data_IF_174587429382
#
_entry.id   IF_174587429382
#
_cell.length_a   1.000
_cell.length_b   1.000
_cell.length_c   1.000
_cell.angle_alpha   90.00
_cell.angle_beta   90.00
_cell.angle_gamma   90.00
#
_symmetry.space_group_name_H-M   'P 1'
#
loop_
_entity.id
_entity.type
_entity.pdbx_description
1 polymer ?
#
# COMPACT_ATOMS: atom_id res chain seq x y z
N UNK A 1 -10.71 24.04 -9.24
CA UNK A 1 -9.90 22.52 -9.84
C UNK A 1 -9.90 21.88 -8.46
N UNK A 2 -10.27 20.87 -8.37
CA UNK A 2 -10.01 19.64 -7.38
C UNK A 2 -9.22 19.24 -7.30
N UNK A 3 -8.47 19.49 -5.92
CA UNK A 3 -7.02 19.02 -6.01
C UNK A 3 -7.15 17.13 -5.73
N UNK A 4 -7.13 16.48 -6.63
CA UNK A 4 -7.52 15.20 -6.46
C UNK A 4 -6.23 14.28 -5.64
N UNK A 5 -6.47 13.64 -4.67
CA UNK A 5 -5.34 12.82 -3.69
C UNK A 5 -5.51 11.49 -4.90
N UNK A 6 -4.13 11.15 -5.00
CA UNK A 6 -3.80 10.13 -5.50
C UNK A 6 -3.04 8.99 -4.42
N UNK A 7 -3.84 7.53 -4.55
CA UNK A 7 -3.16 6.62 -3.83
C UNK A 7 -3.15 5.58 -4.80
N UNK A 8 -2.32 4.78 -4.32
CA UNK A 8 -1.64 3.55 -5.34
C UNK A 8 -1.06 2.73 -4.23
N UNK A 9 -0.76 1.14 -4.52
CA UNK A 9 -0.34 0.32 -3.87
C UNK A 9 0.95 -0.48 -4.60
N UNK A 10 1.91 -0.49 -3.98
CA UNK A 10 3.13 -1.01 -4.37
C UNK A 10 3.33 -2.57 -2.99
N UNK A 11 4.95 -3.07 -3.15
CA UNK A 11 4.85 -3.92 -2.49
C UNK A 11 6.34 -3.66 -1.74
N UNK A 12 7.29 -4.10 -0.87
CA UNK A 12 8.17 -3.22 0.19
C UNK A 12 8.89 -4.60 0.27
N UNK A 13 10.30 -4.55 -0.02
CA UNK A 13 11.14 -5.88 0.98
C UNK A 13 10.78 -5.84 2.37
N UNK A 14 10.81 -5.87 3.24
CA UNK A 14 11.41 -5.37 4.87
C UNK A 14 12.96 -6.39 5.05
N UNK A 15 13.54 -5.54 4.58
CA UNK A 15 14.70 -6.00 4.95
C UNK A 15 15.77 -6.64 5.81
N UNK A 16 14.69 -6.14 7.32
CA UNK A 16 14.77 -7.42 8.78
C UNK A 16 14.31 -8.61 8.60
N UNK A 17 13.34 -8.94 7.98
CA UNK A 17 12.72 -10.03 8.01
C UNK A 17 12.45 -10.82 6.42
N UNK A 18 13.31 -10.27 5.67
CA UNK A 18 13.31 -10.71 4.42
C UNK A 18 11.65 -10.88 3.85
N UNK A 19 10.61 -10.45 3.90
CA UNK A 19 9.44 -10.72 3.86
C UNK A 19 8.65 -9.81 3.01
N UNK A 20 8.25 -9.76 1.91
CA UNK A 20 7.33 -8.82 0.95
C UNK A 20 6.49 -8.55 1.98
N UNK A 21 5.96 -6.62 1.73
CA UNK A 21 5.19 -6.44 2.53
C UNK A 21 4.10 -5.74 1.49
N UNK A 22 3.28 -5.78 1.00
CA UNK A 22 2.03 -4.65 0.39
C UNK A 22 1.70 -2.99 1.11
N UNK A 23 2.35 -2.06 0.62
CA UNK A 23 1.55 -1.03 0.80
C UNK A 23 1.04 0.09 0.37
N UNK A 24 -0.02 0.60 1.06
CA UNK A 24 -0.69 1.53 0.01
C UNK A 24 0.07 2.99 0.41
N UNK A 25 0.37 3.94 -0.63
CA UNK A 25 0.82 4.97 -0.24
C UNK A 25 -0.74 6.24 -1.29
N UNK A 26 -0.38 7.10 -0.15
CA UNK A 26 -1.21 8.33 -0.42
C UNK A 26 -0.45 9.59 -1.11
N UNK A 27 -0.89 10.60 -1.87
CA UNK A 27 -0.16 11.74 -2.09
C UNK A 27 -1.13 12.58 -2.28
N UNK A 28 -1.00 13.81 -1.35
CA UNK A 28 -1.69 14.95 -0.93
C UNK A 28 -1.18 16.10 -1.48
N UNK A 29 -2.23 16.57 -3.00
CA UNK A 29 -1.00 17.39 -3.78
C UNK A 29 -1.35 18.92 -3.32
N UNK A 30 -1.94 18.78 -2.26
CA UNK A 30 -2.46 20.82 -1.58
C UNK A 30 -1.05 20.49 -0.49
N UNK A 31 -0.42 19.89 0.09
CA UNK A 31 0.76 19.48 0.82
C UNK A 31 1.89 19.48 0.38
N UNK A 32 1.65 18.54 -0.84
CA UNK A 32 2.86 18.06 -1.44
C UNK A 32 3.06 16.34 -0.61
N UNK A 33 2.67 15.88 0.62
CA UNK A 33 2.85 14.89 1.34
C UNK A 33 2.61 13.91 1.19
N UNK A 34 3.56 12.78 1.65
CA UNK A 34 3.52 11.19 0.68
C UNK A 34 3.13 10.62 2.25
N UNK A 35 2.21 10.31 2.21
CA UNK A 35 1.61 8.97 3.72
C UNK A 35 1.54 7.99 2.98
N UNK A 36 1.64 6.94 3.88
CA UNK A 36 1.86 4.97 3.47
C UNK A 36 1.44 4.11 4.44
N UNK A 37 0.91 3.18 4.65
CA UNK A 37 -0.01 2.41 5.47
C UNK A 37 0.53 0.87 4.78
N UNK A 38 1.49 0.70 6.09
CA UNK A 38 2.20 -1.24 5.54
C UNK A 38 0.33 -1.88 5.65
N UNK A 39 0.68 -3.06 5.03
CA UNK A 39 -0.42 -4.19 5.09
C UNK A 39 -0.21 -4.90 6.30
N UNK A 40 -0.71 -6.45 5.64
CA UNK A 40 -0.57 -7.56 6.41
C UNK A 40 0.83 -7.99 6.22
N UNK A 41 2.12 -8.21 7.15
CA UNK A 41 3.46 -8.39 6.92
C UNK A 41 3.31 -10.05 7.10
N UNK A 42 4.09 -11.07 6.14
CA UNK A 42 4.97 -12.18 6.53
C UNK A 42 4.71 -12.94 5.17
N UNK A 43 4.97 -12.34 3.59
CA UNK A 43 4.90 -12.93 2.48
C UNK A 43 6.27 -13.23 2.10
N UNK A 44 6.46 -14.64 1.93
CA UNK A 44 7.53 -15.09 0.90
C UNK A 44 7.95 -15.12 -0.30
N UNK A 45 6.58 -14.61 -0.89
CA UNK A 45 6.53 -14.64 -2.48
C UNK A 45 5.84 -12.91 -2.59
N UNK A 46 6.14 -12.52 -3.93
CA UNK A 46 5.25 -11.25 -4.86
C UNK A 46 4.18 -11.83 -4.90
N UNK A 47 3.68 -12.58 -5.03
CA UNK A 47 2.44 -13.20 -5.85
C UNK A 47 1.70 -13.15 -4.65
N UNK A 48 1.68 -13.73 -3.69
CA UNK A 48 1.26 -13.69 -2.10
C UNK A 48 1.09 -12.64 -1.91
N UNK A 49 1.99 -11.51 -1.72
CA UNK A 49 2.18 -10.08 -0.81
C UNK A 49 1.49 -8.82 -2.21
N UNK A 50 1.31 -9.44 -3.81
CA UNK A 50 0.36 -8.80 -4.57
C UNK A 50 -1.14 -9.23 -4.32
N UNK A 51 -1.69 -10.17 -3.68
CA UNK A 51 -2.55 -10.66 -3.92
C UNK A 51 -3.20 -10.08 -2.13
N UNK A 52 -2.48 -10.04 -1.88
CA UNK A 52 -2.62 -9.20 0.13
C UNK A 52 -3.21 -7.98 -0.60
N UNK A 53 -2.15 -7.06 -1.73
CA UNK A 53 -2.50 -6.08 -1.93
C UNK A 53 -3.58 -5.49 -2.20
N UNK A 54 -4.05 -6.41 -3.29
CA UNK A 54 -5.53 -6.45 -3.85
C UNK A 54 -6.54 -5.99 -2.71
N UNK A 55 -6.39 -6.69 -1.53
CA UNK A 55 -7.44 -6.07 -0.36
C UNK A 55 -6.76 -4.95 0.36
N UNK A 56 -5.54 -4.75 0.21
CA UNK A 56 -5.64 -2.92 0.66
C UNK A 56 -6.49 -1.78 -0.63
N UNK A 57 -6.07 -2.19 -1.57
CA UNK A 57 -6.83 -1.94 -2.60
C UNK A 57 -8.26 -1.45 -2.60
N UNK A 58 -9.14 -2.58 -2.46
CA UNK A 58 -10.72 -2.86 -1.79
C UNK A 58 -11.12 -2.39 -0.73
N UNK A 59 -10.10 -1.79 0.05
CA UNK A 59 -10.53 -1.22 1.22
C UNK A 59 -11.81 -0.11 1.15
N UNK A 60 -12.62 -0.55 -0.11
CA UNK A 60 -14.27 0.09 -0.77
C UNK A 60 -14.96 -0.80 0.26
N UNK A 61 -14.65 -2.38 0.66
CA UNK A 61 -15.20 -3.10 1.15
C UNK A 61 -15.36 -3.24 2.59
N UNK A 62 -16.47 -1.93 3.53
CA UNK A 62 -16.40 -1.99 5.10
C UNK A 62 -15.15 -1.40 5.82
N UNK A 63 -15.30 -0.47 5.74
CA UNK A 63 -15.54 0.41 7.50
C UNK A 63 -15.80 2.32 6.94
#
# INVERSE_FOLDING_TARGET
MANVQRSWCTLVLDLRSGLVVPRLVTWDPATGEFTSIDGPKGFATWEEADEAGRFLRSGECHR
#
